data_IF_069176883861
#
_entry.id   IF_069176883861
#
_cell.length_a   1.000
_cell.length_b   1.000
_cell.length_c   1.000
_cell.angle_alpha   90.00
_cell.angle_beta   90.00
_cell.angle_gamma   90.00
#
_symmetry.space_group_name_H-M   'P 1'
#
loop_
_entity.id
_entity.type
_entity.pdbx_description
1 polymer ?
#
# COMPACT_ATOMS: atom_id res chain seq x y z
N UNK A 1 -11.45 -16.07 7.25
CA UNK A 1 -11.42 -15.60 8.91
C UNK A 1 -10.53 -14.03 8.33
N UNK A 2 -11.77 -13.36 9.49
CA UNK A 2 -11.48 -11.68 9.88
C UNK A 2 -10.40 -12.15 11.02
N UNK A 3 -8.88 -10.77 10.66
CA UNK A 3 -7.74 -10.59 11.53
C UNK A 3 -8.89 -9.48 12.44
N UNK A 4 -9.55 -10.17 13.65
CA UNK A 4 -10.60 -9.05 14.89
C UNK A 4 -9.59 -8.53 15.60
N UNK A 5 -8.24 -8.91 15.59
CA UNK A 5 -7.28 -7.55 15.98
C UNK A 5 -5.95 -7.10 15.78
N UNK A 6 -6.07 -7.58 14.09
CA UNK A 6 -5.24 -6.99 13.27
C UNK A 6 -4.70 -5.30 13.25
N UNK A 7 -6.37 -4.40 13.41
CA UNK A 7 -5.84 -3.36 13.72
C UNK A 7 -5.35 -2.61 15.49
N UNK A 8 -5.61 -3.43 15.63
CA UNK A 8 -5.20 -3.02 17.69
C UNK A 8 -3.25 -3.44 17.51
N UNK A 9 -3.45 -4.78 16.74
CA UNK A 9 -1.66 -5.14 17.30
C UNK A 9 -0.83 -4.26 15.83
N UNK A 10 -1.44 -3.80 15.13
CA UNK A 10 -0.59 -2.55 14.51
C UNK A 10 -0.75 -1.07 14.88
N UNK A 11 -1.86 -0.83 16.09
CA UNK A 11 -1.10 0.94 16.69
C UNK A 11 -0.80 0.33 17.85
N UNK A 12 -0.43 -0.93 18.36
CA UNK A 12 0.67 -0.64 19.64
C UNK A 12 2.02 -1.18 18.94
N UNK A 13 2.39 -1.83 17.90
CA UNK A 13 3.36 -1.75 17.60
C UNK A 13 3.90 -0.27 16.99
N UNK A 14 2.77 0.74 16.19
CA UNK A 14 3.17 2.11 16.07
C UNK A 14 3.77 2.93 17.17
N UNK A 15 2.93 3.07 18.54
CA UNK A 15 3.02 3.03 19.93
C UNK A 15 4.94 3.13 19.99
N UNK A 16 5.04 2.20 20.00
CA UNK A 16 6.24 1.31 20.45
C UNK A 16 7.41 2.05 19.70
N UNK A 17 7.08 2.68 18.40
CA UNK A 17 8.08 2.93 17.24
C UNK A 17 8.57 1.71 16.94
N UNK A 18 7.90 0.71 16.25
CA UNK A 18 8.47 -0.73 15.94
C UNK A 18 7.20 -0.55 14.32
N UNK A 19 8.26 -0.51 12.94
CA UNK A 19 7.62 -0.18 12.27
C UNK A 19 7.43 -2.14 11.26
N UNK A 20 6.56 -2.01 10.50
CA UNK A 20 6.43 -3.22 10.11
C UNK A 20 5.52 -3.00 8.70
N UNK A 21 5.32 -4.18 7.86
CA UNK A 21 5.27 -4.25 6.76
C UNK A 21 4.35 -5.48 5.91
N UNK A 22 2.79 -4.57 5.81
CA UNK A 22 1.79 -5.47 5.35
C UNK A 22 1.94 -5.51 3.67
N UNK A 23 1.97 -6.97 3.45
CA UNK A 23 1.39 -7.44 2.06
C UNK A 23 0.53 -7.89 1.51
N UNK A 24 -0.22 -7.62 0.89
CA UNK A 24 -1.76 -8.17 0.30
C UNK A 24 -1.86 -8.17 -0.92
N UNK A 25 -2.53 -9.04 -1.40
CA UNK A 25 -3.12 -9.11 -2.61
C UNK A 25 -4.64 -8.46 -2.31
N UNK A 26 -5.50 -7.80 -1.61
CA UNK A 26 -6.63 -7.68 -1.44
C UNK A 26 -6.75 -6.36 -0.48
N UNK A 27 -6.72 -5.14 -1.27
CA UNK A 27 -6.75 -4.37 -0.31
C UNK A 27 -7.71 -4.01 0.27
N UNK A 28 -9.16 -4.37 -0.03
CA UNK A 28 -10.57 -4.87 0.80
C UNK A 28 -10.53 -5.49 2.02
N UNK A 29 -9.34 -6.94 1.93
CA UNK A 29 -9.33 -7.34 3.94
C UNK A 29 -8.73 -6.37 4.60
N UNK A 30 -8.22 -5.17 3.77
CA UNK A 30 -7.33 -4.56 5.49
C UNK A 30 -8.85 -3.31 5.63
N UNK A 31 -9.15 -3.44 7.01
CA UNK A 31 -9.78 -2.26 7.30
C UNK A 31 -9.49 -1.08 6.89
N UNK A 32 -10.53 0.00 6.97
CA UNK A 32 -10.11 1.06 6.89
C UNK A 32 -9.33 2.22 7.41
N UNK A 33 -9.78 1.58 9.29
CA UNK A 33 -8.88 2.03 10.46
C UNK A 33 -7.22 2.03 10.40
N UNK A 34 -7.19 0.94 9.60
CA UNK A 34 -5.66 0.79 9.45
C UNK A 34 -5.02 1.49 8.41
N UNK A 35 -5.60 2.68 8.07
CA UNK A 35 -5.30 4.16 7.37
C UNK A 35 -4.14 5.06 7.73
N UNK A 36 -3.49 4.72 8.76
CA UNK A 36 -2.34 5.19 9.10
C UNK A 36 -0.70 4.38 9.06
N UNK A 37 -1.02 3.09 8.13
CA UNK A 37 0.30 2.84 7.40
C UNK A 37 0.56 3.92 6.41
N UNK A 38 1.99 4.55 6.61
CA UNK A 38 2.16 5.66 6.21
C UNK A 38 2.85 5.60 4.48
N UNK A 39 3.39 4.26 3.98
CA UNK A 39 3.78 4.33 3.06
C UNK A 39 2.95 3.33 2.31
N UNK A 40 2.62 3.29 1.17
CA UNK A 40 2.08 2.58 0.06
C UNK A 40 2.95 2.11 -0.67
N UNK A 41 2.99 1.49 -1.15
CA UNK A 41 3.62 0.50 -2.48
C UNK A 41 2.50 -0.30 -2.94
N UNK A 42 1.73 0.24 -4.22
CA UNK A 42 0.97 -0.46 -5.04
C UNK A 42 1.36 -0.88 -6.53
N UNK A 43 1.53 -2.40 -6.15
CA UNK A 43 1.88 -2.79 -7.82
C UNK A 43 0.53 -2.99 -8.80
N UNK A 44 -0.15 -3.18 -8.46
CA UNK A 44 -1.45 -3.19 -9.53
C UNK A 44 -2.49 -3.04 -8.74
N UNK A 45 -4.21 -2.56 -8.98
CA UNK A 45 -5.38 -2.83 -8.50
C UNK A 45 -6.55 -3.71 -9.75
N UNK A 46 -6.62 -4.79 -9.37
CA UNK A 46 -7.84 -5.64 -10.42
C UNK A 46 -8.81 -5.19 -10.27
N UNK A 47 -10.01 -4.62 -9.40
CA UNK A 47 -10.92 -4.07 -9.05
C UNK A 47 -11.46 -2.70 -8.67
N UNK A 48 -12.57 -2.01 -9.34
CA UNK A 48 -12.86 -0.46 -8.92
C UNK A 48 -12.70 -0.27 -7.70
N UNK A 49 -13.53 -1.21 -6.78
CA UNK A 49 -13.43 -1.32 -4.86
C UNK A 49 -11.84 -0.79 -5.01
N UNK A 50 -11.42 -1.80 -5.39
CA UNK A 50 -9.44 -1.06 -4.68
C UNK A 50 -9.36 0.02 -5.10
N UNK A 51 -9.40 0.45 -6.36
CA UNK A 51 -8.95 1.73 -6.88
C UNK A 51 -9.16 3.08 -6.36
N UNK A 52 -10.57 2.75 -6.23
CA UNK A 52 -11.77 3.66 -5.20
C UNK A 52 -11.22 3.63 -3.66
N UNK A 53 -10.31 2.80 -3.10
CA UNK A 53 -10.08 2.50 -1.95
C UNK A 53 -8.23 3.31 -2.17
N UNK A 54 -7.48 3.18 -2.67
CA UNK A 54 -6.14 3.83 -3.51
C UNK A 54 -6.47 5.20 -3.48
N UNK A 55 -7.63 5.83 -4.15
CA UNK A 55 -8.19 7.36 -4.37
C UNK A 55 -8.50 8.09 -2.87
N UNK A 56 -8.80 7.28 -2.51
CA UNK A 56 -8.97 8.07 -0.84
C UNK A 56 -8.00 8.30 0.21
N UNK A 57 -7.08 7.06 -0.24
CA UNK A 57 -5.75 6.88 0.65
C UNK A 57 -4.80 7.79 0.32
N UNK A 58 -4.49 8.36 -1.06
CA UNK A 58 -3.61 8.63 -1.49
C UNK A 58 -3.88 10.34 -2.21
N UNK A 59 -5.18 10.87 -1.97
CA UNK A 59 -6.07 11.98 -2.39
C UNK A 59 -5.36 12.64 -4.11
N UNK A 60 -4.52 11.67 -4.99
CA UNK A 60 -3.77 12.59 -6.15
C UNK A 60 -4.19 12.20 -7.42
N UNK A 61 -4.15 13.12 -7.97
CA UNK A 61 -5.07 12.69 -9.86
C UNK A 61 -4.38 11.50 -10.02
N UNK A 62 -2.88 10.77 -10.04
CA UNK A 62 -2.11 10.09 -10.57
C UNK A 62 -2.65 8.74 -10.15
N UNK A 63 -3.18 8.35 -9.02
CA UNK A 63 -3.92 7.29 -8.45
C UNK A 63 -4.88 6.35 -9.84
N UNK A 64 -5.13 7.08 -10.87
CA UNK A 64 -5.93 6.58 -11.97
C UNK A 64 -5.18 5.74 -12.58
N UNK A 65 -3.59 5.63 -12.75
CA UNK A 65 -3.03 4.81 -13.44
C UNK A 65 -2.03 3.40 -12.99
N UNK A 66 -2.92 3.05 -11.50
CA UNK A 66 -2.44 2.25 -10.84
C UNK A 66 -3.05 0.80 -11.74
N UNK A 67 -4.23 1.15 -12.70
CA UNK A 67 -4.56 -0.11 -13.53
C UNK A 67 -3.84 -0.05 -14.77
N UNK A 68 -2.84 0.55 -14.99
CA UNK A 68 -1.83 0.40 -16.04
C UNK A 68 -0.59 0.12 -15.94
N UNK A 69 -0.19 0.26 -14.70
CA UNK A 69 1.13 -0.26 -13.92
C UNK A 69 1.31 -1.21 -14.67
N UNK A 70 2.64 -1.71 -15.55
CA UNK A 70 3.58 -2.67 -15.73
C UNK A 70 3.69 -3.23 -14.96
N UNK A 71 4.06 -4.81 -14.95
CA UNK A 71 4.71 -5.69 -14.21
C UNK A 71 6.14 -5.39 -13.70
N UNK A 72 5.97 -5.44 -12.59
CA UNK A 72 7.03 -4.84 -11.60
C UNK A 72 7.37 -3.71 -11.24
N UNK A 73 6.60 -2.54 -11.61
CA UNK A 73 6.36 -1.36 -11.00
C UNK A 73 5.52 -1.34 -9.81
N UNK A 74 6.17 0.10 -9.19
CA UNK A 74 5.01 0.35 -8.22
C UNK A 74 4.64 2.25 -8.54
N UNK A 75 3.37 2.10 -8.04
CA UNK A 75 3.05 3.34 -7.49
C UNK A 75 3.51 3.12 -5.88
N UNK A 76 4.09 4.76 -5.78
CA UNK A 76 4.63 4.92 -4.11
C UNK A 76 3.91 5.91 -3.76
N UNK A 77 3.78 5.74 -2.76
CA UNK A 77 2.81 7.85 -2.17
C UNK A 77 3.73 6.88 -0.21
N UNK A 78 4.06 8.29 -0.25
CA UNK A 78 4.05 8.99 1.76
C UNK A 78 4.11 9.80 2.26
N UNK A 79 3.28 10.46 3.09
CA UNK A 79 2.49 11.61 3.27
C UNK A 79 3.94 11.93 4.39
N UNK A 80 4.88 11.31 4.60
CA UNK A 80 5.83 11.47 6.18
C UNK A 80 7.37 11.69 5.33
N UNK A 81 7.33 11.21 4.29
CA UNK A 81 8.74 11.63 3.30
C UNK A 81 8.82 12.26 1.94
N UNK A 82 7.88 11.69 1.55
CA UNK A 82 7.52 12.66 0.02
C UNK A 82 5.72 12.48 -0.31
N UNK A 83 5.76 13.85 -0.39
CA UNK A 83 4.27 13.73 -0.29
C UNK A 83 3.49 13.74 -2.06
N UNK A 84 4.14 13.63 -2.62
CA UNK A 84 4.09 13.62 -4.65
C UNK A 84 3.99 12.56 -4.34
N UNK A 85 3.09 11.13 -5.13
CA UNK A 85 3.40 10.21 -5.23
C UNK A 85 4.10 9.93 -6.90
N UNK A 86 4.89 8.94 -6.54
CA UNK A 86 5.52 8.47 -7.85
C UNK A 86 5.78 7.16 -8.52
N UNK A 87 6.15 6.75 -9.41
CA UNK A 87 5.99 5.61 -10.19
C UNK A 87 7.75 5.14 -10.06
N UNK A 88 8.05 3.35 -9.66
CA UNK A 88 9.31 2.64 -9.56
C UNK A 88 8.99 1.45 -9.95
N UNK A 89 10.30 1.01 -10.90
CA UNK A 89 10.51 -0.33 -11.49
C UNK A 89 11.27 -0.88 -10.67
N UNK A 90 10.65 -1.97 -10.28
CA UNK A 90 11.75 -2.85 -9.63
C UNK A 90 12.45 -3.91 -10.63
N UNK A 91 13.72 -3.90 -9.81
CA UNK A 91 14.80 -4.77 -9.98
C UNK A 91 14.51 -6.07 -10.26
N UNK A 92 14.88 -6.72 -11.13
CA UNK A 92 14.85 -8.32 -11.01
C UNK A 92 15.81 -9.13 -9.44
N UNK A 93 16.03 -9.27 -8.80
CA UNK A 93 16.69 -10.20 -7.74
C UNK A 93 16.82 -10.81 -8.23
N UNK A 94 18.32 -11.70 -8.92
CA UNK A 94 18.92 -12.92 -8.99
C UNK A 94 19.45 -13.55 -7.82
N UNK A 95 18.19 -14.46 -7.24
CA UNK A 95 18.21 -15.71 -6.85
C UNK A 95 19.69 -16.32 -6.74
N UNK A 96 20.92 -15.80 -6.49
CA UNK A 96 22.11 -17.06 -6.16
C UNK A 96 21.68 -18.06 -5.42
N UNK A 97 21.01 -19.14 -6.50
CA UNK A 97 20.68 -20.50 -6.24
C UNK A 97 21.66 -21.46 -5.88
#
# INVERSE_FOLDING_TARGET
MKAKNLVYCINELGKRGVGFLLITQYSTSIPAEIRNVGTYFIMSAMSETEIQRFKEITLHPSSKLITRLPKAMSYIFSPYWYPEPFFVKHRKVELRT
#
